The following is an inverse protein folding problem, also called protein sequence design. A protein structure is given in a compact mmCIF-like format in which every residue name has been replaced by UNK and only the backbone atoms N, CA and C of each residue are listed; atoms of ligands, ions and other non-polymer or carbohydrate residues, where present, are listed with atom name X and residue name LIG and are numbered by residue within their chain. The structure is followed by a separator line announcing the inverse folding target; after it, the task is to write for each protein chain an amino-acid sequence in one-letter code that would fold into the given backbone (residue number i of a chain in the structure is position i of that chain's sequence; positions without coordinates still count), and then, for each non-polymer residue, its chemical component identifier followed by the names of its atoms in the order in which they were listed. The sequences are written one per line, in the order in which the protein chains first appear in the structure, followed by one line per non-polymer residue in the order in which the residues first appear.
data_IF_345874969925
#
_entry.id   IF_345874969925
#
_cell.length_a   1.000
_cell.length_b   1.000
_cell.length_c   1.000
_cell.angle_alpha   90.00
_cell.angle_beta   90.00
_cell.angle_gamma   90.00
#
_symmetry.space_group_name_H-M   'P 1'
#
loop_
_entity.id
_entity.type
_entity.pdbx_description
1 polymer ?
#
# COMPACT_ATOMS: atom_id res chain seq x y z
N UNK A 1 -29.48 -16.22 -60.53
CA UNK A 1 -29.45 -15.38 -59.34
C UNK A 1 -30.40 -13.87 -60.06
N UNK A 2 -31.47 -14.43 -58.81
CA UNK A 2 -32.34 -13.74 -59.67
C UNK A 2 -32.51 -11.87 -58.89
N UNK A 3 -33.02 -11.15 -59.81
CA UNK A 3 -33.08 -9.69 -59.04
C UNK A 3 -33.71 -9.57 -57.93
N UNK A 4 -34.32 -10.41 -57.35
CA UNK A 4 -34.68 -10.57 -55.62
C UNK A 4 -33.66 -10.41 -55.20
N UNK A 5 -33.05 -11.57 -55.19
CA UNK A 5 -31.68 -12.11 -54.55
C UNK A 5 -30.71 -11.32 -54.39
N UNK A 6 -30.34 -10.30 -55.31
CA UNK A 6 -29.42 -9.14 -55.26
C UNK A 6 -30.08 -7.77 -54.58
N UNK A 7 -31.32 -7.44 -54.92
CA UNK A 7 -32.23 -6.43 -53.64
C UNK A 7 -31.62 -7.07 -52.45
N UNK A 8 -32.21 -8.38 -51.92
CA UNK A 8 -32.23 -8.76 -50.39
C UNK A 8 -30.92 -8.41 -49.90
N UNK A 9 -29.95 -8.73 -50.31
CA UNK A 9 -28.44 -8.42 -50.27
C UNK A 9 -28.07 -6.56 -49.90
N UNK A 10 -29.18 -6.05 -50.45
CA UNK A 10 -28.52 -4.30 -50.79
C UNK A 10 -28.93 -4.19 -49.29
N UNK A 11 -30.31 -4.70 -48.76
CA UNK A 11 -30.70 -4.11 -47.49
C UNK A 11 -30.32 -5.49 -46.00
N UNK A 12 -29.16 -5.83 -45.78
CA UNK A 12 -28.26 -6.69 -44.82
C UNK A 12 -28.28 -5.74 -44.28
N UNK A 13 -29.13 -5.73 -42.85
CA UNK A 13 -28.70 -4.66 -41.59
C UNK A 13 -27.41 -4.91 -41.27
N UNK A 14 -26.70 -4.10 -40.39
CA UNK A 14 -24.93 -4.30 -40.05
C UNK A 14 -25.20 -3.73 -38.56
N UNK A 15 -25.24 -4.38 -37.72
CA UNK A 15 -24.89 -4.01 -36.42
C UNK A 15 -23.93 -4.36 -35.65
N UNK A 16 -22.99 -3.24 -35.64
CA UNK A 16 -21.63 -3.11 -35.31
C UNK A 16 -21.31 -2.07 -34.77
N UNK A 17 -20.29 -1.71 -33.56
CA UNK A 17 -20.09 -0.86 -32.89
C UNK A 17 -18.55 -0.53 -33.35
N UNK A 18 -17.46 0.66 -33.83
CA UNK A 18 -16.42 1.35 -33.63
C UNK A 18 -16.33 1.76 -32.76
N UNK A 19 -15.48 1.42 -31.70
CA UNK A 19 -14.69 2.62 -30.60
C UNK A 19 -13.43 2.94 -30.45
N UNK A 20 -13.71 4.44 -30.86
CA UNK A 20 -12.18 5.14 -30.97
C UNK A 20 -12.15 5.90 -29.71
N UNK A 21 -12.73 5.39 -28.88
CA UNK A 21 -12.46 6.33 -27.48
C UNK A 21 -11.42 5.61 -26.79
N UNK A 22 -11.45 5.81 -25.47
CA UNK A 22 -10.45 5.39 -24.71
C UNK A 22 -10.95 4.61 -23.49
N UNK A 23 -11.74 5.07 -23.31
CA UNK A 23 -12.70 5.43 -22.00
C UNK A 23 -14.51 4.70 -21.95
N UNK A 24 -14.94 4.47 -23.34
CA UNK A 24 -16.14 3.74 -23.03
C UNK A 24 -16.04 2.47 -22.77
N UNK A 25 -16.89 2.13 -21.69
CA UNK A 25 -17.27 0.97 -20.83
C UNK A 25 -18.40 0.38 -22.03
N UNK A 26 -19.72 0.92 -22.26
CA UNK A 26 -20.58 0.17 -22.99
C UNK A 26 -21.32 1.40 -23.86
N UNK A 27 -21.92 0.37 -24.77
CA UNK A 27 -22.59 1.53 -25.57
C UNK A 27 -23.79 0.79 -26.56
N UNK A 28 -24.55 1.22 -26.47
CA UNK A 28 -25.91 1.05 -26.99
C UNK A 28 -26.39 1.38 -28.43
N UNK A 29 -26.10 0.29 -29.32
CA UNK A 29 -26.66 0.32 -30.54
C UNK A 29 -28.05 1.32 -30.75
N UNK A 30 -27.11 2.73 -31.94
CA UNK A 30 -28.35 3.43 -32.15
C UNK A 30 -29.48 2.65 -32.68
N UNK A 31 -30.18 1.89 -32.72
CA UNK A 31 -31.57 1.89 -33.63
C UNK A 31 -32.52 2.73 -33.01
N UNK A 32 -33.13 3.66 -33.68
CA UNK A 32 -34.26 4.34 -33.29
C UNK A 32 -35.66 3.73 -33.57
N UNK A 33 -36.00 2.87 -33.93
CA UNK A 33 -36.96 1.67 -34.58
C UNK A 33 -37.06 0.40 -33.53
N UNK A 34 -35.64 -0.08 -32.79
CA UNK A 34 -35.03 -1.16 -32.24
C UNK A 34 -35.69 -2.45 -32.82
N UNK A 35 -35.71 -2.15 -34.36
CA UNK A 35 -36.16 -3.44 -35.07
C UNK A 35 -34.83 -3.77 -35.63
N UNK A 36 -35.02 -5.65 -34.79
CA UNK A 36 -33.56 -5.85 -35.70
C UNK A 36 -34.31 -6.99 -36.95
N UNK A 37 -33.78 -6.83 -37.87
CA UNK A 37 -34.52 -7.59 -39.26
C UNK A 37 -33.86 -9.12 -38.92
N UNK A 38 -34.52 -10.11 -39.89
CA UNK A 38 -34.15 -11.77 -39.88
C UNK A 38 -33.07 -11.23 -40.60
N UNK A 39 -31.84 -11.73 -40.01
CA UNK A 39 -30.46 -12.19 -41.09
C UNK A 39 -29.62 -11.06 -40.92
N UNK A 40 -29.65 -10.46 -40.34
CA UNK A 40 -29.05 -8.73 -39.42
C UNK A 40 -27.62 -9.80 -38.94
N UNK A 41 -26.74 -8.78 -39.84
CA UNK A 41 -25.49 -9.51 -39.61
C UNK A 41 -25.04 -8.56 -38.26
N UNK A 42 -24.59 -9.46 -37.27
CA UNK A 42 -24.05 -8.64 -35.53
C UNK A 42 -22.02 -8.88 -36.17
N UNK A 43 -21.69 -8.05 -35.83
CA UNK A 43 -20.55 -7.97 -36.02
C UNK A 43 -19.71 -7.69 -34.35
N UNK A 44 -18.90 -8.59 -33.61
CA UNK A 44 -18.24 -8.09 -32.50
C UNK A 44 -16.88 -8.31 -32.86
N UNK A 45 -16.07 -7.61 -32.14
CA UNK A 45 -14.74 -7.03 -32.43
C UNK A 45 -14.34 -7.67 -31.71
N UNK A 46 -12.85 -8.50 -31.57
CA UNK A 46 -11.98 -9.23 -31.00
C UNK A 46 -11.83 -8.43 -28.73
N UNK A 47 -12.31 -7.11 -28.83
CA UNK A 47 -12.21 -7.03 -27.53
C UNK A 47 -13.68 -6.24 -26.99
N UNK A 48 -14.44 -6.58 -28.00
CA UNK A 48 -15.95 -6.87 -27.41
C UNK A 48 -16.76 -7.91 -26.94
N UNK A 49 -17.92 -7.98 -26.33
CA UNK A 49 -18.91 -8.55 -26.14
C UNK A 49 -20.23 -7.74 -26.59
N UNK A 50 -21.05 -8.50 -27.40
CA UNK A 50 -22.87 -7.78 -27.45
C UNK A 50 -23.69 -7.98 -26.79
N UNK A 51 -24.64 -7.72 -25.83
CA UNK A 51 -25.50 -8.34 -25.43
C UNK A 51 -26.86 -7.32 -25.40
N UNK A 52 -27.50 -8.61 -25.87
CA UNK A 52 -29.17 -8.30 -26.09
C UNK A 52 -30.02 -8.28 -25.12
N UNK A 53 -30.83 -7.09 -25.10
CA UNK A 53 -31.95 -7.09 -24.03
C UNK A 53 -33.43 -6.69 -24.52
N UNK A 54 -34.31 -7.59 -23.77
CA UNK A 54 -35.87 -7.59 -25.08
C UNK A 54 -36.57 -7.33 -23.92
N UNK A 55 -37.65 -6.25 -24.03
CA UNK A 55 -38.71 -6.39 -23.12
C UNK A 55 -38.02 -6.17 -21.99
N UNK A 56 -36.92 -5.68 -21.22
CA UNK A 56 -35.95 -5.07 -20.00
C UNK A 56 -35.92 -6.38 -19.50
N UNK A 57 -35.61 -7.51 -20.42
CA UNK A 57 -34.92 -8.92 -19.75
C UNK A 57 -33.41 -9.13 -20.78
N UNK A 58 -32.41 -9.41 -19.89
CA UNK A 58 -31.23 -10.35 -20.52
C UNK A 58 -31.82 -11.26 -21.50
N UNK A 59 -31.08 -11.26 -22.82
CA UNK A 59 -30.94 -12.13 -23.82
C UNK A 59 -29.62 -13.07 -23.85
N UNK A 60 -29.51 -13.39 -25.36
CA UNK A 60 -28.57 -13.87 -25.77
C UNK A 60 -26.96 -13.52 -25.52
N UNK A 61 -25.69 -13.40 -25.45
CA UNK A 61 -24.94 -12.84 -25.13
C UNK A 61 -23.68 -13.22 -26.67
N UNK A 62 -23.49 -12.25 -27.42
CA UNK A 62 -22.35 -12.66 -28.44
C UNK A 62 -20.78 -12.76 -28.08
N UNK A 63 -20.14 -13.29 -28.15
CA UNK A 63 -18.53 -13.18 -28.03
C UNK A 63 -18.28 -12.34 -29.36
N UNK A 64 -16.51 -12.30 -29.97
CA UNK A 64 -16.08 -11.74 -31.07
C UNK A 64 -16.26 -12.86 -32.00
N UNK A 65 -16.45 -11.90 -33.63
CA UNK A 65 -16.83 -12.66 -34.57
C UNK A 65 -18.18 -12.16 -35.35
N UNK A 66 -18.58 -12.82 -36.56
CA UNK A 66 -19.56 -12.19 -37.17
C UNK A 66 -20.78 -13.50 -36.39
N UNK A 67 -21.85 -12.90 -35.89
CA UNK A 67 -23.13 -13.56 -36.42
C UNK A 67 -24.43 -13.30 -36.88
N UNK A 68 -24.91 -14.00 -37.80
CA UNK A 68 -25.89 -14.12 -38.62
C UNK A 68 -27.54 -14.00 -37.60
N UNK A 69 -28.05 -13.15 -37.09
CA UNK A 69 -29.33 -13.74 -36.01
C UNK A 69 -30.37 -14.18 -36.95
N UNK A 70 -30.36 -15.36 -36.39
CA UNK A 70 -31.39 -16.06 -36.91
C UNK A 70 -31.76 -16.78 -35.62
N UNK A 71 -33.43 -17.30 -35.64
CA UNK A 71 -33.88 -18.00 -34.08
C UNK A 71 -32.86 -19.27 -34.01
N UNK A 72 -31.97 -19.84 -34.89
CA UNK A 72 -31.35 -20.81 -34.05
C UNK A 72 -29.93 -20.70 -33.17
N UNK A 73 -29.71 -19.66 -33.78
CA UNK A 73 -28.80 -18.71 -32.64
C UNK A 73 -29.08 -18.22 -31.61
N UNK A 74 -29.99 -17.93 -31.14
CA UNK A 74 -30.66 -16.99 -30.21
C UNK A 74 -31.64 -17.21 -29.75
N UNK A 75 -31.23 -18.75 -28.88
CA UNK A 75 -31.92 -19.35 -28.06
C UNK A 75 -32.96 -19.01 -27.23
N UNK A 76 -32.27 -17.73 -26.06
CA UNK A 76 -32.87 -16.88 -25.19
C UNK A 76 -34.24 -16.47 -25.75
N UNK A 77 -33.94 -15.52 -26.82
CA UNK A 77 -34.62 -14.71 -27.58
C UNK A 77 -35.46 -14.87 -28.07
N UNK A 78 -35.35 -16.75 -29.06
CA UNK A 78 -36.26 -17.32 -29.55
C UNK A 78 -37.68 -17.99 -28.32
N UNK A 79 -37.03 -18.20 -27.09
CA UNK A 79 -38.02 -18.44 -26.08
C UNK A 79 -39.06 -17.29 -26.05
N UNK A 80 -38.55 -16.11 -25.63
CA UNK A 80 -39.39 -15.16 -25.52
C UNK A 80 -40.88 -15.23 -26.44
N UNK A 81 -42.31 -14.86 -25.93
CA UNK A 81 -43.26 -15.07 -26.06
C UNK A 81 -43.60 -13.93 -27.70
N UNK A 82 -43.19 -13.93 -28.71
CA UNK A 82 -43.29 -13.25 -29.79
C UNK A 82 -42.50 -14.16 -30.79
N UNK A 83 -41.37 -14.53 -30.72
CA UNK A 83 -40.49 -15.38 -31.98
C UNK A 83 -41.32 -16.82 -32.34
N UNK A 84 -42.50 -17.31 -31.95
CA UNK A 84 -43.03 -18.33 -31.89
C UNK A 84 -43.79 -18.49 -33.14
N UNK A 85 -43.82 -17.00 -33.64
CA UNK A 85 -44.30 -17.03 -35.31
C UNK A 85 -43.58 -16.48 -36.46
N UNK A 86 -42.64 -16.67 -36.45
CA UNK A 86 -41.62 -16.84 -37.10
C UNK A 86 -40.98 -15.54 -38.04
N UNK A 87 -40.05 -15.00 -38.23
CA UNK A 87 -39.26 -13.98 -38.40
C UNK A 87 -40.10 -12.97 -40.14
N UNK A 88 -41.29 -13.13 -39.44
CA UNK A 88 -42.15 -11.86 -40.55
C UNK A 88 -42.18 -10.53 -40.26
N UNK A 89 -42.16 -10.22 -38.55
CA UNK A 89 -42.21 -9.38 -37.57
C UNK A 89 -40.83 -8.91 -37.69
N UNK A 90 -40.10 -7.69 -37.77
CA UNK A 90 -38.90 -7.65 -36.65
C UNK A 90 -38.84 -7.37 -35.65
N UNK A 91 -37.95 -7.74 -34.47
CA UNK A 91 -38.07 -7.85 -32.93
C UNK A 91 -37.28 -6.56 -32.40
N UNK A 92 -38.14 -5.88 -31.63
CA UNK A 92 -37.65 -4.95 -30.95
C UNK A 92 -36.79 -5.06 -30.09
N UNK A 93 -35.42 -4.83 -29.98
CA UNK A 93 -34.47 -5.44 -29.10
C UNK A 93 -33.30 -4.36 -28.93
N UNK A 94 -33.05 -3.94 -27.49
CA UNK A 94 -31.90 -2.92 -27.48
C UNK A 94 -30.34 -3.99 -27.78
N UNK A 95 -29.13 -3.36 -28.29
CA UNK A 95 -28.26 -4.44 -28.75
C UNK A 95 -27.05 -3.18 -27.72
N UNK A 96 -26.71 -4.14 -26.76
CA UNK A 96 -25.24 -3.55 -25.64
C UNK A 96 -24.09 -4.00 -26.23
N UNK A 97 -23.06 -3.16 -26.93
CA UNK A 97 -21.94 -3.31 -26.76
C UNK A 97 -20.95 -3.28 -25.49
N UNK A 98 -20.30 -3.92 -25.24
CA UNK A 98 -19.25 -3.67 -23.93
C UNK A 98 -17.84 -4.01 -24.32
N UNK A 99 -17.32 -2.91 -24.03
CA UNK A 99 -16.00 -3.55 -24.29
C UNK A 99 -15.22 -4.39 -23.06
N UNK A 100 -14.16 -5.54 -23.14
CA UNK A 100 -13.40 -6.24 -22.67
C UNK A 100 -12.16 -6.13 -22.89
N UNK A 101 -11.71 -5.04 -23.94
CA UNK A 101 -10.36 -4.76 -22.96
C UNK A 101 -10.01 -4.71 -21.64
N UNK A 102 -8.47 -4.22 -21.92
CA UNK A 102 -7.83 -3.86 -20.50
C UNK A 102 -7.75 -2.21 -20.34
N UNK A 103 -8.13 -1.88 -19.60
CA UNK A 103 -8.33 -0.45 -19.02
C UNK A 103 -6.79 -0.43 -18.14
N UNK A 104 -6.53 0.43 -18.31
CA UNK A 104 -4.90 0.67 -18.34
C UNK A 104 -4.97 1.79 -17.01
N UNK A 105 -3.96 1.65 -15.41
CA UNK A 105 -3.34 3.04 -15.45
C UNK A 105 -4.25 3.83 -14.51
N UNK A 106 -5.73 3.02 -14.12
CA UNK A 106 -6.46 3.31 -13.12
C UNK A 106 -6.22 4.03 -11.86
N UNK A 107 -5.62 5.27 -11.27
CA UNK A 107 -5.04 5.49 -10.18
C UNK A 107 -6.10 5.38 -8.85
N UNK A 108 -5.47 4.78 -7.58
CA UNK A 108 -5.89 4.77 -6.48
C UNK A 108 -5.37 5.48 -5.54
N UNK A 109 -6.08 5.74 -4.50
CA UNK A 109 -5.48 5.90 -3.53
C UNK A 109 -6.42 5.53 -2.23
N UNK A 110 -5.88 6.10 -0.82
CA UNK A 110 -6.67 6.63 0.47
C UNK A 110 -7.00 7.71 0.45
N UNK A 111 -8.00 8.44 0.72
CA UNK A 111 -8.46 9.67 1.14
C UNK A 111 -7.86 9.86 2.65
N UNK A 112 -8.55 8.90 3.12
CA UNK A 112 -8.19 9.32 4.61
C UNK A 112 -6.81 8.35 5.23
N UNK A 113 -5.67 8.56 6.05
CA UNK A 113 -5.38 7.35 6.69
C UNK A 113 -6.33 6.14 7.37
N UNK A 114 -5.15 5.41 7.11
CA UNK A 114 -5.55 3.82 7.55
C UNK A 114 -5.03 3.64 8.60
N UNK A 115 -6.06 3.62 9.96
CA UNK A 115 -5.21 2.72 11.36
C UNK A 115 -4.87 1.66 11.62
N UNK A 116 -3.71 1.03 11.53
CA UNK A 116 -3.40 0.40 12.35
C UNK A 116 -2.87 -0.25 12.97
N UNK A 117 -2.62 -1.28 13.67
CA UNK A 117 -1.47 -1.63 14.78
C UNK A 117 -0.82 -2.13 14.47
N UNK A 118 0.56 -1.61 14.94
CA UNK A 118 1.85 -1.54 14.67
C UNK A 118 2.32 -2.15 15.87
N UNK A 119 3.06 -3.77 16.47
CA UNK A 119 3.63 -4.14 17.23
C UNK A 119 5.18 -3.11 17.43
N UNK A 120 5.36 -2.57 17.01
CA UNK A 120 6.45 -1.38 17.68
C UNK A 120 6.57 -0.07 18.05
N UNK A 121 5.66 0.76 16.90
CA UNK A 121 5.11 2.20 17.55
C UNK A 121 3.60 2.19 17.66
N UNK A 122 3.13 0.88 17.96
CA UNK A 122 1.59 0.79 18.78
C UNK A 122 0.68 1.28 17.43
N UNK A 123 -0.09 2.47 17.46
CA UNK A 123 -1.05 2.87 16.53
C UNK A 123 -0.27 3.99 15.69
N UNK A 124 -0.55 3.84 14.34
CA UNK A 124 0.07 4.22 12.91
C UNK A 124 -1.06 4.34 11.75
N UNK A 125 -0.67 5.24 11.63
CA UNK A 125 -1.72 6.17 9.93
C UNK A 125 -0.90 5.76 8.76
N UNK A 126 -1.77 5.52 8.06
CA UNK A 126 -0.66 4.67 6.94
C UNK A 126 -1.78 5.20 5.49
N UNK A 127 -0.91 5.87 4.62
CA UNK A 127 -1.30 6.20 3.23
C UNK A 127 -0.58 5.37 2.43
N UNK A 128 -1.92 5.18 1.31
CA UNK A 128 -1.16 4.37 0.56
C UNK A 128 -1.88 4.50 -0.99
N UNK A 129 -1.29 4.74 -2.42
CA UNK A 129 -1.85 5.24 -3.32
C UNK A 129 -0.94 4.19 -4.41
N UNK A 130 -1.44 4.04 -5.96
CA UNK A 130 -0.99 3.58 -6.76
C UNK A 130 -1.94 3.41 -7.83
N UNK A 131 -1.62 2.36 -8.96
CA UNK A 131 -2.58 2.18 -10.50
C UNK A 131 -3.36 0.67 -9.91
N UNK A 132 -4.24 0.54 -10.84
CA UNK A 132 -4.92 -0.64 -11.08
C UNK A 132 -5.58 -0.71 -13.01
N UNK A 133 -5.15 -2.11 -13.17
CA UNK A 133 -6.00 -2.75 -14.36
C UNK A 133 -6.76 -3.04 -14.30
N UNK A 134 -7.85 -3.26 -14.93
CA UNK A 134 -9.36 -4.02 -14.94
C UNK A 134 -9.69 -4.38 -16.54
N UNK A 135 -10.68 -5.21 -16.58
CA UNK A 135 -11.37 -5.96 -17.50
C UNK A 135 -12.67 -6.18 -17.08
N UNK A 136 -13.65 -6.10 -18.46
CA UNK A 136 -14.77 -6.69 -18.20
C UNK A 136 -15.05 -7.81 -18.85
N UNK A 137 -15.68 -8.90 -17.72
CA UNK A 137 -15.49 -10.48 -17.82
C UNK A 137 -16.91 -11.18 -18.00
N UNK A 138 -17.85 -10.43 -17.37
CA UNK A 138 -19.50 -10.32 -17.60
C UNK A 138 -20.28 -9.53 -17.92
N UNK A 139 -20.79 -9.04 -18.59
CA UNK A 139 -21.33 -8.35 -19.80
C UNK A 139 -22.89 -7.84 -19.07
N UNK A 140 -23.39 -9.11 -18.88
CA UNK A 140 -24.75 -9.05 -18.54
C UNK A 140 -24.79 -8.46 -16.97
N UNK A 141 -23.81 -8.99 -16.22
CA UNK A 141 -23.66 -8.67 -14.61
C UNK A 141 -22.95 -7.29 -14.23
N UNK A 142 -22.44 -6.95 -15.60
CA UNK A 142 -21.56 -5.43 -15.49
C UNK A 142 -22.73 -4.17 -16.00
N UNK A 143 -23.78 -4.77 -16.69
CA UNK A 143 -24.76 -4.16 -17.48
C UNK A 143 -25.98 -3.63 -16.37
N UNK A 144 -25.93 -4.69 -15.52
CA UNK A 144 -27.17 -5.41 -14.52
C UNK A 144 -26.90 -4.26 -13.48
N UNK A 145 -25.79 -4.50 -12.94
CA UNK A 145 -25.29 -3.55 -11.54
C UNK A 145 -24.64 -2.47 -11.84
N UNK A 146 -23.93 -2.07 -12.89
CA UNK A 146 -23.29 -0.84 -12.88
C UNK A 146 -24.07 0.20 -13.96
N UNK A 147 -23.49 -0.29 -15.42
CA UNK A 147 -24.05 0.53 -16.22
C UNK A 147 -26.00 0.75 -16.25
N UNK A 148 -26.45 -0.16 -16.09
CA UNK A 148 -28.04 0.12 -16.02
C UNK A 148 -28.76 0.04 -17.33
N UNK A 149 -29.46 1.29 -17.64
CA UNK A 149 -29.85 1.49 -18.92
C UNK A 149 -29.09 2.79 -19.82
N UNK A 150 -27.76 3.01 -19.30
CA UNK A 150 -26.97 4.24 -19.99
C UNK A 150 -26.57 3.45 -20.97
N UNK A 151 -27.12 4.13 -22.44
CA UNK A 151 -27.15 3.95 -23.76
C UNK A 151 -25.02 4.33 -24.24
N UNK A 152 -24.85 5.28 -23.27
CA UNK A 152 -22.86 5.62 -23.59
C UNK A 152 -22.31 5.72 -22.12
N UNK A 153 -21.90 4.48 -21.33
CA UNK A 153 -21.21 4.63 -20.42
C UNK A 153 -19.70 4.75 -19.93
N UNK A 154 -19.27 5.81 -19.68
CA UNK A 154 -18.10 6.06 -19.50
C UNK A 154 -17.17 5.78 -18.13
N UNK A 155 -15.77 5.39 -18.34
CA UNK A 155 -15.14 5.24 -17.43
C UNK A 155 -15.30 6.21 -16.62
N UNK A 156 -14.79 7.10 -16.66
CA UNK A 156 -15.15 8.20 -15.10
C UNK A 156 -16.14 8.21 -14.60
N UNK A 157 -17.51 8.04 -14.90
CA UNK A 157 -18.87 7.54 -14.45
C UNK A 157 -18.60 6.44 -13.22
N UNK A 158 -18.01 5.60 -13.40
CA UNK A 158 -17.96 4.18 -12.24
C UNK A 158 -15.97 4.22 -11.38
N UNK A 159 -15.26 5.08 -12.03
CA UNK A 159 -14.21 4.87 -11.24
C UNK A 159 -14.05 5.35 -10.01
N UNK A 160 -14.66 5.81 -9.83
CA UNK A 160 -14.75 6.74 -8.32
C UNK A 160 -15.08 5.42 -7.61
N UNK A 161 -16.52 4.70 -7.67
CA UNK A 161 -16.95 3.33 -7.15
C UNK A 161 -16.14 2.31 -6.79
N UNK A 162 -15.43 2.03 -8.13
CA UNK A 162 -13.94 1.26 -7.95
C UNK A 162 -13.07 1.63 -7.26
N UNK A 163 -12.67 2.77 -7.09
CA UNK A 163 -11.51 2.98 -6.10
C UNK A 163 -11.58 3.07 -4.75
N UNK A 164 -13.53 3.77 -4.71
CA UNK A 164 -13.96 3.46 -3.09
C UNK A 164 -13.38 1.88 -2.67
N UNK A 165 -13.97 0.88 -4.06
CA UNK A 165 -13.80 -0.40 -3.00
C UNK A 165 -12.87 -1.00 -3.16
N UNK A 166 -11.86 -0.84 -4.39
CA UNK A 166 -10.02 -1.33 -3.76
C UNK A 166 -9.85 -0.75 -2.36
N UNK A 167 -9.95 0.62 -1.93
CA UNK A 167 -9.67 1.47 -0.77
C UNK A 167 -10.09 0.30 0.56
N UNK A 168 -11.73 0.10 0.01
CA UNK A 168 -12.15 -0.86 1.32
C UNK A 168 -11.28 -2.10 1.65
N UNK A 169 -11.36 -2.65 0.43
CA UNK A 169 -10.63 -4.36 0.52
C UNK A 169 -9.06 -4.31 0.89
N UNK A 170 -8.51 -3.27 0.26
CA UNK A 170 -7.13 -3.20 0.42
C UNK A 170 -7.34 -2.85 2.27
N UNK A 171 -7.85 -1.61 2.45
CA UNK A 171 -7.92 -1.57 4.39
C UNK A 171 -8.06 -2.36 5.34
N UNK A 172 -9.16 -3.27 4.82
CA UNK A 172 -9.39 -4.74 5.18
C UNK A 172 -8.58 -5.68 5.86
N UNK A 173 -7.41 -5.73 4.46
CA UNK A 173 -6.31 -6.93 4.23
C UNK A 173 -5.34 -6.23 4.97
N UNK A 174 -5.07 -5.06 4.79
CA UNK A 174 -3.87 -4.23 5.74
C UNK A 174 -4.13 -4.57 7.18
N UNK A 175 -5.00 -4.22 7.53
CA UNK A 175 -5.49 -4.29 9.23
C UNK A 175 -5.41 -5.69 9.28
N UNK A 176 -5.96 -6.47 8.65
CA UNK A 176 -5.99 -8.40 8.71
C UNK A 176 -4.76 -8.76 8.67
N UNK A 177 -3.70 -8.40 7.72
CA UNK A 177 -2.10 -9.10 7.64
C UNK A 177 -1.23 -9.19 8.84
N UNK A 178 -1.84 -7.59 9.90
CA UNK A 178 -0.71 -7.90 11.25
C UNK A 178 0.67 -7.34 10.57
N UNK A 179 0.95 -6.81 9.59
CA UNK A 179 2.47 -6.56 8.92
C UNK A 179 2.67 -5.53 9.58
N UNK A 180 4.23 -5.22 10.32
CA UNK A 180 4.95 -4.31 11.00
C UNK A 180 5.16 -3.14 9.67
N UNK A 181 4.42 -1.71 10.19
CA UNK A 181 4.56 -0.35 9.36
C UNK A 181 6.18 -0.43 8.17
N UNK A 182 7.32 -0.40 8.63
CA UNK A 182 8.27 -0.86 8.29
C UNK A 182 8.40 -1.81 7.47
N UNK A 183 7.68 -2.85 7.37
CA UNK A 183 7.34 -4.21 6.11
C UNK A 183 6.44 -3.87 5.20
N UNK A 184 5.67 -2.88 5.38
CA UNK A 184 4.68 -2.45 4.61
C UNK A 184 5.29 -1.21 3.40
N UNK A 185 6.14 -0.19 4.50
CA UNK A 185 6.58 0.64 3.39
C UNK A 185 8.47 0.03 2.69
N UNK A 186 8.73 -1.12 3.08
CA UNK A 186 10.13 -1.38 2.26
C UNK A 186 9.55 -2.55 1.13
N UNK A 187 8.00 -3.17 1.56
CA UNK A 187 7.60 -4.24 0.45
C UNK A 187 6.34 -4.37 -0.16
N UNK A 188 6.01 -2.97 -0.45
CA UNK A 188 4.55 -3.02 -0.79
C UNK A 188 4.82 -2.97 -2.18
N UNK A 189 5.54 -3.12 -3.21
CA UNK A 189 5.23 -3.98 -4.71
C UNK A 189 5.12 -4.96 -4.41
N UNK A 190 5.26 -5.99 -3.27
CA UNK A 190 4.57 -7.16 -3.10
C UNK A 190 3.22 -7.60 -2.94
N UNK A 191 3.32 -6.68 -2.13
CA UNK A 191 1.80 -6.49 -1.59
C UNK A 191 0.41 -6.37 -2.70
N UNK A 192 0.60 -5.71 -3.88
CA UNK A 192 -0.32 -5.82 -4.90
C UNK A 192 -0.77 -7.66 -5.37
N UNK A 193 0.31 -7.91 -5.93
CA UNK A 193 -0.32 -9.41 -6.61
C UNK A 193 -0.76 -10.08 -4.52
N UNK A 194 -0.46 -10.34 -3.84
CA UNK A 194 -0.87 -10.48 -2.38
C UNK A 194 -2.47 -10.13 -2.41
N UNK A 195 -2.26 -9.04 -2.61
CA UNK A 195 -4.00 -8.31 -2.54
C UNK A 195 -4.93 -9.11 -3.79
N UNK A 196 -4.24 -8.91 -4.78
CA UNK A 196 -5.38 -9.77 -6.12
C UNK A 196 -6.87 -10.69 -5.88
N UNK A 197 -5.75 -11.71 -4.93
CA UNK A 197 -7.09 -12.83 -4.55
C UNK A 197 -7.88 -12.45 -3.51
N UNK A 198 -7.98 -11.52 -2.85
CA UNK A 198 -8.88 -10.79 -2.04
C UNK A 198 -9.93 -9.64 -2.81
N UNK A 199 -9.39 -8.95 -3.67
CA UNK A 199 -9.71 -7.85 -4.17
C UNK A 199 -10.84 -8.22 -5.18
N UNK A 200 -10.35 -8.92 -6.20
CA UNK A 200 -11.14 -10.21 -7.42
C UNK A 200 -12.52 -10.48 -6.67
N UNK A 201 -12.52 -11.57 -6.25
CA UNK A 201 -13.88 -11.69 -5.68
C UNK A 201 -15.02 -10.92 -5.28
N UNK A 202 -14.39 -10.12 -4.34
CA UNK A 202 -15.46 -8.55 -4.21
C UNK A 202 -15.94 -7.80 -5.11
N UNK A 203 -15.38 -8.16 -6.31
CA UNK A 203 -15.45 -7.17 -7.66
C UNK A 203 -16.11 -7.79 -8.95
N UNK A 204 -15.42 -8.80 -9.16
CA UNK A 204 -15.93 -9.97 -9.97
C UNK A 204 -17.41 -10.16 -9.67
N UNK A 205 -17.70 -10.62 -8.70
CA UNK A 205 -18.89 -11.29 -8.26
C UNK A 205 -20.23 -10.07 -8.07
N UNK A 206 -19.65 -8.85 -7.81
CA UNK A 206 -20.86 -7.76 -7.75
C UNK A 206 -20.64 -7.04 -8.97
N UNK A 207 -19.83 -6.83 -9.75
CA UNK A 207 -19.79 -6.11 -11.12
C UNK A 207 -19.69 -6.85 -12.23
N UNK A 208 -18.99 -7.86 -12.24
CA UNK A 208 -18.94 -8.86 -13.31
C UNK A 208 -17.30 -7.96 -14.22
N UNK A 209 -16.59 -7.73 -13.56
CA UNK A 209 -15.05 -7.33 -13.28
C UNK A 209 -14.28 -8.15 -13.14
N UNK A 210 -12.86 -8.17 -13.44
CA UNK A 210 -11.76 -8.50 -13.16
C UNK A 210 -10.45 -7.56 -13.30
N UNK A 211 -9.25 -7.51 -12.15
CA UNK A 211 -8.79 -6.33 -11.70
C UNK A 211 -7.59 -7.58 -12.37
N UNK A 212 -6.84 -7.44 -13.36
CA UNK A 212 -5.60 -8.03 -13.75
C UNK A 212 -4.50 -7.71 -13.10
N UNK A 213 -4.00 -6.28 -13.26
CA UNK A 213 -2.83 -5.93 -12.19
C UNK A 213 -3.44 -4.90 -11.22
N UNK A 214 -2.75 -5.47 -10.08
CA UNK A 214 -3.07 -3.84 -9.27
C UNK A 214 -1.29 -3.73 -8.16
N UNK A 215 -1.07 -2.95 -8.22
CA UNK A 215 0.01 -2.22 -7.97
C UNK A 215 -0.19 -0.75 -7.04
N UNK A 216 0.76 -1.28 -6.34
CA UNK A 216 0.99 -0.23 -4.84
C UNK A 216 2.12 0.41 -5.18
N UNK A 217 2.19 1.91 -5.55
CA UNK A 217 3.26 2.78 -5.82
C UNK A 217 3.82 3.44 -4.71
N UNK A 218 3.33 3.49 -3.83
CA UNK A 218 4.09 4.49 -2.44
C UNK A 218 3.05 4.44 -0.98
N UNK A 219 3.78 4.10 -0.19
CA UNK A 219 3.10 3.82 0.87
C UNK A 219 3.67 4.99 1.81
N UNK A 220 3.11 6.19 2.39
CA UNK A 220 3.49 7.14 3.37
C UNK A 220 3.30 6.75 5.27
N UNK A 221 3.67 6.94 5.82
CA UNK A 221 3.45 7.00 7.27
C UNK A 221 3.79 8.35 8.18
N UNK A 222 3.36 8.70 9.26
CA UNK A 222 3.42 9.96 9.58
C UNK A 222 5.09 10.30 9.98
N UNK A 223 5.35 11.67 10.06
CA UNK A 223 6.83 12.00 10.24
C UNK A 223 7.33 11.75 11.25
N UNK A 224 6.57 11.45 12.24
CA UNK A 224 6.83 10.87 13.91
C UNK A 224 7.64 9.49 13.66
N UNK A 225 7.10 8.57 12.84
CA UNK A 225 7.25 7.42 12.50
C UNK A 225 8.40 7.14 11.90
N UNK A 226 8.50 8.08 10.90
CA UNK A 226 9.63 7.93 9.78
C UNK A 226 10.79 8.58 10.52
N UNK A 227 10.55 9.74 11.98
CA UNK A 227 12.28 9.55 12.46
C UNK A 227 12.09 8.78 13.69
N UNK A 228 11.41 8.10 13.93
CA UNK A 228 11.75 6.96 15.01
C UNK A 228 12.70 5.33 13.84
N UNK A 229 11.95 5.52 12.71
CA UNK A 229 12.62 4.79 12.15
C UNK A 229 14.17 4.88 11.57
N UNK A 230 14.49 6.44 11.32
CA UNK A 230 15.64 7.03 11.36
C UNK A 230 16.29 6.78 12.05
N UNK A 231 16.38 7.06 13.41
CA UNK A 231 16.60 7.17 14.83
C UNK A 231 17.29 5.65 14.98
N UNK A 232 16.27 4.46 15.02
CA UNK A 232 16.49 3.22 15.14
C UNK A 232 17.51 2.67 13.80
N UNK A 233 17.39 3.30 12.50
CA UNK A 233 18.03 3.09 11.66
C UNK A 233 19.55 3.48 11.76
N UNK A 234 19.93 4.82 12.47
CA UNK A 234 20.86 5.13 12.58
C UNK A 234 21.66 4.80 14.11
N UNK A 235 21.01 4.50 15.15
CA UNK A 235 21.59 3.54 15.87
C UNK A 235 22.22 2.21 15.45
N UNK A 236 21.10 1.22 14.55
CA UNK A 236 21.17 0.37 14.28
C UNK A 236 22.98 0.28 12.83
N UNK A 237 23.25 1.13 12.60
CA UNK A 237 24.34 1.84 11.89
C UNK A 237 25.61 1.41 12.48
N UNK A 238 25.09 2.35 13.99
CA UNK A 238 26.28 3.09 14.99
C UNK A 238 26.64 1.76 15.47
N UNK A 239 26.01 0.73 15.76
CA UNK A 239 26.19 -0.67 16.51
C UNK A 239 26.42 -0.51 17.70
N UNK A 240 26.60 0.46 18.61
CA UNK A 240 27.16 0.63 19.99
C UNK A 240 26.30 1.81 20.48
N UNK A 241 25.52 2.26 21.36
CA UNK A 241 25.12 3.39 22.31
C UNK A 241 27.08 4.35 22.60
N UNK A 242 27.82 3.88 22.82
CA UNK A 242 29.09 4.94 23.36
C UNK A 242 29.77 5.31 22.08
N UNK A 243 29.31 4.58 20.98
CA UNK A 243 30.01 5.12 19.56
C UNK A 243 29.12 6.34 19.05
N UNK A 244 27.58 6.31 19.51
CA UNK A 244 27.10 7.10 18.92
C UNK A 244 27.05 8.42 20.06
N UNK A 245 27.05 7.95 21.28
CA UNK A 245 27.89 9.32 21.97
C UNK A 245 28.71 9.80 21.59
N UNK A 246 30.03 9.32 21.14
CA UNK A 246 30.96 9.93 20.56
C UNK A 246 31.10 10.59 18.86
N UNK A 247 29.76 10.03 18.40
CA UNK A 247 29.76 10.63 17.34
C UNK A 247 28.74 11.72 17.16
N UNK A 248 27.45 12.17 18.29
CA UNK A 248 26.74 12.96 18.66
C UNK A 248 27.62 14.29 19.36
N UNK A 249 28.72 14.10 20.22
CA UNK A 249 29.75 14.76 20.74
C UNK A 249 30.70 15.34 19.61
N UNK A 250 30.72 14.39 18.19
CA UNK A 250 31.88 15.14 17.51
C UNK A 250 30.80 16.44 16.45
N UNK A 251 29.78 15.67 16.41
CA UNK A 251 28.93 16.51 15.25
C UNK A 251 28.11 17.91 15.68
N UNK A 252 28.41 17.74 17.07
CA UNK A 252 27.98 18.86 18.06
C UNK A 252 29.16 19.92 18.07
N UNK A 253 30.26 19.38 17.99
CA UNK A 253 31.59 20.25 17.88
C UNK A 253 31.95 20.74 16.35
N UNK A 254 31.32 20.19 15.37
CA UNK A 254 31.16 20.77 14.20
C UNK A 254 30.48 21.14 13.72
N UNK A 255 29.22 21.61 14.61
CA UNK A 255 28.36 22.60 13.61
C UNK A 255 28.10 23.99 14.37
N UNK A 256 29.76 24.73 14.87
CA UNK A 256 29.69 25.53 15.47
C UNK A 256 28.70 26.64 15.78
N UNK A 257 28.05 26.48 16.37
CA UNK A 257 27.06 27.24 17.01
C UNK A 257 27.72 27.98 18.76
N UNK A 258 27.76 28.63 18.44
CA UNK A 258 28.74 29.84 19.38
C UNK A 258 28.22 29.69 20.87
N UNK A 259 28.30 28.82 21.61
CA UNK A 259 27.96 28.72 23.42
C UNK A 259 29.08 28.10 23.96
N UNK A 260 29.93 29.34 24.22
CA UNK A 260 30.75 29.03 25.32
C UNK A 260 31.26 27.13 25.95
N UNK A 261 32.82 27.42 26.18
CA UNK A 261 33.58 25.80 26.72
C UNK A 261 32.54 25.78 27.91
N UNK A 262 32.27 26.61 28.53
CA UNK A 262 31.73 26.50 30.07
C UNK A 262 30.51 25.93 30.42
N UNK A 263 29.74 26.28 29.10
CA UNK A 263 28.30 25.35 29.24
C UNK A 263 28.33 24.41 29.09
N UNK A 264 29.48 23.59 27.84
CA UNK A 264 29.99 22.47 27.41
C UNK A 264 30.59 21.69 28.56
N UNK A 265 30.92 22.15 29.00
CA UNK A 265 31.89 21.09 30.85
C UNK A 265 30.78 21.39 31.49
N UNK A 266 29.64 22.28 31.89
CA UNK A 266 28.63 21.98 32.50
C UNK A 266 27.86 20.63 32.10
N UNK A 267 27.36 20.74 31.08
CA UNK A 267 26.60 19.30 30.38
C UNK A 267 27.45 18.33 30.24
N UNK A 268 28.84 18.53 30.04
CA UNK A 268 29.70 16.78 30.36
C UNK A 268 29.49 16.68 32.07
N UNK A 269 29.69 17.36 32.91
CA UNK A 269 29.37 16.77 34.23
C UNK A 269 27.86 16.68 34.92
N UNK A 270 27.24 17.37 34.26
CA UNK A 270 25.24 16.66 34.47
C UNK A 270 25.64 15.53 34.07
N UNK A 271 25.77 15.08 32.71
CA UNK A 271 25.88 13.54 31.58
C UNK A 271 26.23 12.54 32.34
N UNK A 272 27.77 12.57 33.30
CA UNK A 272 28.38 11.79 33.56
C UNK A 272 27.66 11.75 35.25
N UNK A 273 27.07 12.70 35.81
CA UNK A 273 26.01 12.01 37.12
C UNK A 273 24.78 11.29 36.57
N UNK A 274 24.20 11.72 35.69
CA UNK A 274 23.42 10.91 34.90
C UNK A 274 23.36 9.41 34.40
N UNK A 275 24.89 9.43 33.97
CA UNK A 275 25.23 8.23 33.15
C UNK A 275 25.54 7.21 34.94
N UNK A 276 25.70 7.67 35.54
CA UNK A 276 26.20 6.75 37.12
C UNK A 276 24.70 6.28 38.08
N UNK A 277 23.83 7.13 37.82
CA UNK A 277 21.99 7.07 37.74
C UNK A 277 21.61 5.52 37.34
N UNK A 278 22.26 6.27 35.96
CA UNK A 278 21.39 4.91 34.92
C UNK A 278 22.28 3.44 35.06
N UNK A 279 23.44 3.62 35.09
CA UNK A 279 24.00 2.71 35.00
C UNK A 279 24.16 1.74 36.49
N UNK A 280 23.61 2.30 37.60
CA UNK A 280 23.22 1.77 38.86
C UNK A 280 21.51 0.98 38.75
N UNK A 281 20.72 1.44 37.57
CA UNK A 281 19.57 1.17 37.57
C UNK A 281 18.98 -0.19 36.47
N UNK A 282 20.43 -0.50 35.38
CA UNK A 282 20.76 -1.39 34.56
C UNK A 282 21.86 -2.55 35.22
N UNK A 283 21.10 -3.30 36.24
CA UNK A 283 21.96 -4.02 36.82
C UNK A 283 23.19 -5.25 35.84
N UNK A 284 24.48 -4.88 36.51
CA UNK A 284 25.37 -5.42 36.12
C UNK A 284 25.79 -6.53 34.58
N UNK A 285 26.80 -5.65 34.48
CA UNK A 285 28.13 -6.38 33.37
C UNK A 285 29.12 -5.61 33.67
N UNK A 286 30.12 -6.23 33.75
CA UNK A 286 31.84 -6.20 34.55
C UNK A 286 32.79 -5.13 33.95
N UNK A 287 32.58 -3.89 34.08
CA UNK A 287 33.68 -3.05 33.93
C UNK A 287 34.42 -2.63 35.17
N UNK A 288 35.65 -2.17 35.01
CA UNK A 288 36.31 -1.99 36.56
C UNK A 288 35.45 -1.34 37.01
N UNK A 289 35.42 -1.42 37.87
CA UNK A 289 34.42 0.14 39.27
C UNK A 289 35.84 1.40 39.15
N UNK A 290 35.67 2.26 39.06
CA UNK A 290 36.29 3.45 39.47
C UNK A 290 35.97 4.11 40.29
N UNK A 291 36.56 4.71 41.39
CA UNK A 291 36.74 5.87 42.58
C UNK A 291 37.29 7.11 42.43
N UNK A 292 36.99 8.09 42.48
CA UNK A 292 37.32 9.58 43.00
C UNK A 292 38.08 9.20 44.37
N UNK A 293 39.23 10.08 44.80
CA UNK A 293 39.29 10.27 45.72
C UNK A 293 38.83 10.24 47.14
N UNK A 294 37.54 10.74 47.00
CA UNK A 294 36.36 11.07 47.96
C UNK A 294 35.93 9.44 47.86
N UNK A 295 35.39 8.94 46.89
CA UNK A 295 34.92 7.86 46.90
C UNK A 295 35.95 6.66 47.39
N UNK A 296 36.97 7.05 47.39
CA UNK A 296 38.05 5.63 47.94
C UNK A 296 38.18 5.99 49.35
N UNK A 297 37.95 6.66 49.90
CA UNK A 297 38.26 7.48 51.30
C UNK A 297 36.94 7.55 52.03
N UNK A 298 35.67 7.24 51.19
CA UNK A 298 34.36 6.66 52.25
C UNK A 298 34.77 5.02 52.02
N UNK A 299 35.25 4.12 50.74
CA UNK A 299 35.17 2.99 50.87
C UNK A 299 36.33 1.95 52.00
N UNK A 300 37.73 3.23 52.38
CA UNK A 300 38.54 2.87 52.99
C UNK A 300 38.27 3.39 54.43
N UNK A 301 37.29 4.22 54.67
CA UNK A 301 36.91 4.18 56.03
C UNK A 301 37.85 5.70 56.32
N UNK A 302 38.82 6.42 55.92
CA UNK A 302 39.25 7.12 56.03
C UNK A 302 39.37 8.32 55.78
N UNK A 303 40.07 9.64 55.76
CA UNK A 303 39.94 10.92 55.28
C UNK A 303 40.34 11.21 53.89
N UNK A 304 39.83 12.01 52.77
CA UNK A 304 40.35 12.29 51.66
C UNK A 304 41.35 12.45 51.46
N UNK A 305 42.24 13.30 52.45
CA UNK A 305 43.76 13.58 52.55
C UNK A 305 44.35 12.83 52.83
N UNK A 306 44.04 11.48 53.39
CA UNK A 306 45.18 10.39 53.08
C UNK A 306 45.21 9.57 52.40
N UNK A 307 44.07 9.30 51.28
CA UNK A 307 44.05 9.21 50.33
C UNK A 307 45.03 9.36 49.54
N UNK A 308 44.82 11.11 49.23
CA UNK A 308 45.86 11.85 48.46
C UNK A 308 46.89 11.73 49.45
N UNK A 309 47.45 11.65 50.04
CA UNK A 309 49.18 11.07 50.68
C UNK A 309 49.45 9.93 50.15
N UNK A 310 48.44 8.71 50.16
CA UNK A 310 48.94 7.23 49.84
C UNK A 310 49.06 7.53 48.06
N UNK A 311 48.31 8.08 47.61
CA UNK A 311 48.11 8.24 46.53
C UNK A 311 49.52 9.12 45.48
N UNK A 312 50.37 9.95 46.44
CA UNK A 312 51.47 10.96 45.49
C UNK A 312 52.29 10.24 46.67
N UNK A 313 52.72 9.32 47.79
CA UNK A 313 53.84 8.80 48.13
C UNK A 313 54.43 7.33 47.58
N UNK A 314 52.76 6.75 46.33
CA UNK A 314 52.67 5.97 46.28
C UNK A 314 52.45 4.80 46.53
N UNK A 315 51.85 4.40 47.94
CA UNK A 315 51.27 3.29 49.03
C UNK A 315 50.07 2.98 48.07
N UNK A 316 49.25 3.63 47.34
CA UNK A 316 47.80 3.85 46.91
C UNK A 316 48.20 3.58 45.18
N UNK A 317 48.12 2.54 44.67
CA UNK A 317 48.04 2.68 42.83
C UNK A 317 46.91 3.56 42.55
N UNK A 318 47.30 4.32 41.75
CA UNK A 318 46.14 5.35 40.95
C UNK A 318 46.88 6.16 39.78
N UNK A 319 45.88 6.47 38.69
CA UNK A 319 46.32 7.17 37.76
C UNK A 319 46.11 8.57 37.64
N UNK A 320 46.44 9.66 37.26
CA UNK A 320 46.26 11.07 37.74
C UNK A 320 46.28 11.36 36.09
N UNK A 321 44.85 12.08 35.92
CA UNK A 321 44.32 12.42 34.96
C UNK A 321 43.55 14.02 34.51
N UNK A 322 44.92 14.71 34.51
CA UNK A 322 44.24 16.21 34.32
C UNK A 322 44.81 16.43 36.49
N UNK A 323 43.95 17.26 36.62
CA UNK A 323 43.88 17.04 37.87
C UNK A 323 43.51 16.29 38.97
N UNK A 324 42.84 15.35 38.61
CA UNK A 324 42.10 14.20 38.96
C UNK A 324 42.81 13.43 39.41
N UNK A 325 42.47 12.50 40.31
CA UNK A 325 43.02 11.22 40.79
C UNK A 325 42.16 10.21 40.19
N UNK A 326 42.30 8.86 39.82
CA UNK A 326 41.25 7.80 39.36
C UNK A 326 41.57 6.41 40.14
N UNK A 327 41.29 5.85 40.77
CA UNK A 327 41.68 4.81 41.42
C UNK A 327 40.50 3.54 41.25
N UNK A 328 40.81 2.02 40.69
CA UNK A 328 40.33 0.99 40.53
C UNK A 328 40.29 0.60 41.78
N UNK A 329 38.93 -0.35 41.78
CA UNK A 329 38.58 -1.28 43.22
C UNK A 329 39.58 -2.39 43.27
N UNK A 330 40.25 -2.68 42.22
CA UNK A 330 41.75 -3.86 42.31
C UNK A 330 42.61 -3.15 43.23
N UNK A 331 43.00 -1.68 42.73
CA UNK A 331 43.80 -0.92 43.54
C UNK A 331 43.39 -0.65 44.84
N UNK A 332 42.48 -0.19 45.20
CA UNK A 332 42.14 -0.88 46.59
C UNK A 332 42.09 -1.64 47.23
N UNK A 333 41.66 -3.07 46.69
CA UNK A 333 41.87 -4.14 47.04
C UNK A 333 43.12 -4.75 47.35
N UNK A 334 43.91 -4.26 46.38
CA UNK A 334 45.44 -4.27 46.57
C UNK A 334 45.95 -3.83 48.25
N UNK A 335 45.66 -2.60 48.13
CA UNK A 335 46.38 -1.53 49.41
C UNK A 335 45.68 -2.05 50.57
N UNK A 336 44.31 -2.88 50.96
CA UNK A 336 43.85 -3.13 51.75
C UNK A 336 44.99 -4.53 52.39
N UNK A 337 45.51 -5.28 51.65
CA UNK A 337 46.18 -7.00 51.40
C UNK A 337 47.52 -6.62 52.27
N UNK A 338 48.08 -5.45 51.57
CA UNK A 338 49.48 -4.86 52.12
C UNK A 338 49.25 -4.47 53.89
#
# INVERSE_FOLDING_TARGET
MGISDYLKTQFLEIIQWQDDSRDTLSYRYPDNDKEIKRGAQLIVRESQMAQFVYQGQFGDTYGPGTHTLTTNNTPILSTLKGWKYGFESPFKADVYFVNTRLFTGNGWGTSNPIMMRDPDFGMVRVRAHGIFDFHIVDPKLFLKEVAGTNGHFLLDQFIETMRSRIVSVFSEALVSAKLPALEIATRYQELGGALLPLINPAVTGKYGLEISSFVVEGVSLPDEVNQAIDRHSSMAAIGNLNDYVKFQMAEGLTRGEGGGMAATAAQLGAGLVMGQQIAQAMGSSAGPKLYSPADAATYLRVSEENVLAALNDGSLKGKKIGSTWIITQQSLDEFLKD
#
